data_IF_323184965294
#
_entry.id   IF_323184965294
#
_cell.length_a   1.000
_cell.length_b   1.000
_cell.length_c   1.000
_cell.angle_alpha   90.00
_cell.angle_beta   90.00
_cell.angle_gamma   90.00
#
_symmetry.space_group_name_H-M   'P 1'
#
loop_
_entity.id
_entity.type
_entity.pdbx_description
1 polymer ?
#
# COMPACT_ATOMS: atom_id res chain seq x y z
N UNK A 1 14.60 -14.98 24.73
CA UNK A 1 15.18 -15.24 24.23
C UNK A 1 14.60 -15.06 22.70
N UNK A 2 14.52 -14.00 22.02
CA UNK A 2 13.64 -13.70 20.76
C UNK A 2 13.67 -14.75 19.77
N UNK A 3 12.28 -15.52 19.31
CA UNK A 3 12.90 -16.48 18.15
C UNK A 3 11.68 -15.86 16.94
N UNK A 4 11.82 -16.33 15.80
CA UNK A 4 11.69 -15.77 14.68
C UNK A 4 10.11 -15.65 14.66
N UNK A 5 9.30 -16.92 15.59
CA UNK A 5 7.86 -17.00 16.03
C UNK A 5 7.08 -15.80 16.62
N UNK A 6 7.77 -15.44 17.48
CA UNK A 6 8.03 -14.10 18.21
C UNK A 6 7.86 -12.78 17.67
N UNK A 7 8.68 -12.28 16.51
CA UNK A 7 8.86 -11.65 15.23
C UNK A 7 7.61 -11.85 14.82
N UNK A 8 7.02 -12.72 14.14
CA UNK A 8 5.87 -13.12 13.32
C UNK A 8 4.93 -12.69 14.38
N UNK A 9 5.16 -13.62 15.19
CA UNK A 9 3.60 -13.08 16.18
C UNK A 9 3.34 -11.82 16.36
N UNK A 10 4.49 -10.57 16.52
CA UNK A 10 4.38 -9.15 16.63
C UNK A 10 3.78 -8.51 15.35
N UNK A 11 3.46 -8.71 14.35
CA UNK A 11 2.89 -8.25 12.86
C UNK A 11 1.28 -8.32 12.87
N UNK A 12 1.27 -6.83 13.16
CA UNK A 12 0.07 -6.91 13.36
C UNK A 12 -0.58 -6.40 11.79
N UNK A 13 -1.14 -7.66 11.24
CA UNK A 13 -1.49 -7.44 9.42
C UNK A 13 -2.78 -7.05 9.48
N UNK A 14 -3.34 -6.19 8.76
CA UNK A 14 -4.64 -6.44 8.22
C UNK A 14 -5.35 -7.05 7.78
N UNK A 15 -6.73 -7.49 8.43
CA UNK A 15 -7.46 -8.55 7.69
C UNK A 15 -8.85 -7.96 7.07
N UNK A 16 -9.37 -8.92 5.67
CA UNK A 16 -10.40 -8.46 5.16
C UNK A 16 -11.42 -9.70 5.11
N UNK A 17 -12.15 -9.86 6.28
CA UNK A 17 -13.05 -11.43 6.60
C UNK A 17 -11.51 -12.68 6.93
N UNK A 18 -11.59 -12.92 5.73
CA UNK A 18 -10.88 -14.45 6.07
C UNK A 18 -9.14 -13.79 5.44
N UNK A 19 -9.49 -12.93 4.66
CA UNK A 19 -7.59 -12.85 3.52
C UNK A 19 -7.06 -11.71 5.00
N UNK A 20 -5.52 -12.00 4.77
CA UNK A 20 -4.61 -11.17 5.37
C UNK A 20 -3.79 -10.42 4.44
N UNK A 21 -3.28 -9.15 4.33
CA UNK A 21 -2.76 -8.26 4.06
C UNK A 21 -1.45 -8.50 3.92
N UNK A 22 -0.87 -9.00 2.66
CA UNK A 22 0.82 -10.08 2.20
C UNK A 22 1.50 -8.89 2.51
N UNK A 23 1.46 -7.55 2.02
CA UNK A 23 2.26 -6.26 2.24
C UNK A 23 3.86 -6.21 3.55
N UNK A 24 3.32 -6.49 4.81
CA UNK A 24 3.91 -6.46 6.19
C UNK A 24 4.84 -7.81 5.60
N UNK A 25 4.45 -8.94 5.82
CA UNK A 25 5.30 -10.04 5.34
C UNK A 25 6.13 -10.22 4.28
N UNK A 26 5.60 -9.52 3.21
CA UNK A 26 6.77 -9.31 1.90
C UNK A 26 7.81 -8.13 2.24
N UNK A 27 7.55 -7.23 3.20
CA UNK A 27 8.21 -6.21 3.53
C UNK A 27 9.40 -7.12 4.68
N UNK A 28 9.17 -7.53 5.03
CA UNK A 28 9.92 -8.94 6.48
C UNK A 28 10.93 -9.69 5.26
N UNK A 29 10.20 -10.19 4.44
CA UNK A 29 10.98 -11.49 3.37
C UNK A 29 12.14 -10.67 2.43
N UNK A 30 11.42 -8.56 1.92
CA UNK A 30 12.68 -8.10 1.70
C UNK A 30 13.79 -7.99 2.83
N UNK A 31 13.85 -7.73 3.80
CA UNK A 31 14.95 -7.46 4.80
C UNK A 31 15.48 -8.47 4.71
N UNK A 32 14.75 -9.96 4.86
CA UNK A 32 15.62 -10.87 5.10
C UNK A 32 16.83 -11.62 3.96
N UNK A 33 15.76 -11.01 2.88
CA UNK A 33 16.99 -11.10 1.50
C UNK A 33 17.79 -10.35 1.00
N UNK A 34 17.74 -8.94 1.73
CA UNK A 34 18.74 -8.02 2.06
C UNK A 34 19.90 -8.84 2.67
N UNK A 35 20.10 -9.07 3.68
CA UNK A 35 20.33 -9.99 5.00
C UNK A 35 21.42 -10.96 4.41
N UNK A 36 20.93 -11.87 3.19
CA UNK A 36 21.00 -13.09 2.80
C UNK A 36 22.47 -12.40 1.74
N UNK A 37 21.85 -11.52 1.17
CA UNK A 37 22.31 -11.05 -0.03
C UNK A 37 23.58 -10.50 0.35
N UNK A 38 24.11 -9.58 1.89
CA UNK A 38 25.28 -8.84 2.50
C UNK A 38 24.93 -9.09 3.27
N UNK A 39 25.81 -10.17 4.03
CA UNK A 39 25.75 -10.47 5.48
C UNK A 39 26.44 -9.63 6.83
N UNK A 40 26.70 -8.10 6.28
CA UNK A 40 27.60 -7.03 6.55
C UNK A 40 26.59 -5.91 6.31
N UNK A 41 25.53 -5.99 6.15
CA UNK A 41 24.36 -4.89 5.71
C UNK A 41 24.30 -4.69 6.90
N UNK A 42 23.93 -2.75 6.85
CA UNK A 42 24.17 -1.75 8.29
C UNK A 42 22.52 -1.94 8.59
N UNK A 43 22.17 -1.84 9.69
CA UNK A 43 20.70 -1.43 10.09
C UNK A 43 20.37 -0.09 9.77
N UNK A 44 20.27 0.02 8.58
CA UNK A 44 19.68 0.81 7.54
C UNK A 44 19.31 1.13 6.48
N UNK A 45 17.67 0.84 6.35
CA UNK A 45 16.96 0.30 4.93
C UNK A 45 16.60 1.75 4.35
N UNK A 46 17.25 1.95 3.21
CA UNK A 46 16.59 3.24 2.58
C UNK A 46 15.55 2.52 1.61
N UNK A 47 14.45 3.43 1.17
CA UNK A 47 13.20 3.04 0.60
C UNK A 47 13.50 2.57 -0.99
N UNK A 48 14.81 3.18 -1.21
CA UNK A 48 14.98 2.66 -2.78
C UNK A 48 15.68 1.37 -2.78
N UNK A 49 16.50 0.68 -1.67
CA UNK A 49 17.06 -0.49 -2.31
C UNK A 49 16.32 -1.26 -1.26
N UNK A 50 15.00 -1.09 -0.94
CA UNK A 50 13.96 -2.18 -0.34
C UNK A 50 12.77 -2.59 -1.94
N UNK A 51 12.59 -1.16 -2.07
CA UNK A 51 11.32 -1.25 -2.95
C UNK A 51 11.73 -2.35 -4.48
N UNK A 52 13.15 -2.10 -5.06
CA UNK A 52 12.91 -3.85 -6.40
C UNK A 52 12.81 -4.75 -5.43
N UNK A 53 13.50 -5.27 -4.24
CA UNK A 53 13.46 -6.61 -3.73
C UNK A 53 11.71 -6.75 -3.34
N UNK A 54 10.92 -5.83 -2.80
CA UNK A 54 10.08 -6.28 -2.40
C UNK A 54 8.82 -6.21 -3.44
N UNK A 55 9.29 -5.64 -4.85
CA UNK A 55 8.30 -5.82 -5.96
C UNK A 55 8.43 -7.29 -6.88
N UNK A 56 10.10 -7.56 -6.69
CA UNK A 56 10.27 -9.19 -7.13
C UNK A 56 9.58 -10.20 -6.09
N UNK A 57 9.59 -10.26 -5.20
CA UNK A 57 8.39 -10.91 -4.42
C UNK A 57 7.25 -11.15 -4.34
N UNK A 58 6.99 -9.74 -4.76
CA UNK A 58 5.59 -9.91 -4.81
C UNK A 58 4.69 -9.94 -6.65
N UNK A 59 5.66 -9.49 -7.47
CA UNK A 59 5.62 -10.31 -8.41
C UNK A 59 5.72 -12.08 -8.43
N UNK A 60 6.45 -12.41 -7.73
CA UNK A 60 7.10 -13.75 -7.55
C UNK A 60 5.72 -14.24 -7.27
N UNK A 61 5.27 -14.24 -5.89
CA UNK A 61 4.06 -15.02 -4.98
C UNK A 61 2.83 -14.10 -5.35
N UNK A 62 2.73 -13.11 -6.05
CA UNK A 62 1.68 -12.97 -6.35
C UNK A 62 1.24 -11.99 -7.29
N UNK A 63 1.22 -12.96 -8.76
CA UNK A 63 1.73 -12.60 -10.28
C UNK A 63 -0.03 -11.71 -10.37
N UNK A 64 -0.79 -11.83 -10.69
CA UNK A 64 -1.65 -11.49 -10.59
C UNK A 64 -2.26 -10.20 -9.84
N UNK A 65 -1.76 -10.04 -8.65
CA UNK A 65 -1.53 -8.94 -8.33
C UNK A 65 -1.55 -7.24 -8.84
N UNK A 66 -2.19 -6.75 -9.24
CA UNK A 66 -1.84 -5.12 -10.02
C UNK A 66 -1.23 -4.27 -9.43
N UNK A 67 -0.19 -3.67 -10.16
CA UNK A 67 0.71 -3.27 -9.40
C UNK A 67 0.26 -1.78 -8.56
N UNK A 68 -0.29 -1.20 -8.69
CA UNK A 68 -1.02 -0.18 -7.83
C UNK A 68 -1.35 -0.91 -6.60
N UNK A 69 -1.53 -1.76 -6.38
CA UNK A 69 -1.52 -2.66 -4.80
C UNK A 69 -0.14 -3.28 -4.73
N UNK A 70 0.69 -3.38 -5.18
CA UNK A 70 2.13 -3.38 -4.61
C UNK A 70 3.03 -2.16 -4.01
N UNK A 71 2.25 -1.46 -3.34
CA UNK A 71 2.90 -0.22 -2.74
C UNK A 71 3.39 0.10 -1.57
N UNK A 72 4.98 -0.16 -1.94
CA UNK A 72 5.43 -0.19 -0.57
C UNK A 72 5.75 0.86 0.37
N UNK A 73 5.44 1.99 0.29
CA UNK A 73 4.76 3.26 1.33
C UNK A 73 4.13 2.59 2.41
N UNK A 74 2.98 2.19 2.37
CA UNK A 74 2.31 1.51 3.10
C UNK A 74 2.82 0.06 4.69
N UNK A 75 3.13 -0.64 4.42
CA UNK A 75 4.06 -1.70 5.05
C UNK A 75 5.37 -0.53 5.63
N UNK A 76 6.20 -0.27 5.04
CA UNK A 76 7.25 0.85 5.11
C UNK A 76 7.10 1.77 6.06
N UNK A 77 5.67 2.25 6.47
CA UNK A 77 5.27 3.56 7.51
C UNK A 77 4.93 2.49 8.51
N UNK A 78 3.32 1.55 8.33
CA UNK A 78 2.89 0.95 9.20
C UNK A 78 3.82 0.30 10.52
N UNK A 79 4.64 -0.92 9.56
CA UNK A 79 5.62 -1.65 10.03
C UNK A 79 6.18 -1.21 11.43
N UNK A 80 6.04 0.30 12.12
CA UNK A 80 6.57 0.64 12.98
C UNK A 80 5.39 0.46 14.25
N UNK A 81 4.32 0.19 14.02
CA UNK A 81 3.29 -0.29 14.97
C UNK A 81 3.36 -1.88 15.37
N UNK A 82 4.43 -2.53 15.14
CA UNK A 82 4.95 -4.03 15.81
C UNK A 82 6.05 -3.85 16.51
N UNK A 83 6.63 -3.05 16.57
CA UNK A 83 7.29 -2.22 17.70
C UNK A 83 8.97 -2.85 17.52
N UNK A 84 9.37 -3.24 16.50
CA UNK A 84 10.55 -4.03 16.08
C UNK A 84 11.04 -2.84 14.48
N UNK A 85 10.57 -1.60 13.71
CA UNK A 85 10.49 -0.97 13.04
C UNK A 85 10.39 0.27 12.91
N UNK A 86 11.53 1.39 12.85
CA UNK A 86 12.10 2.58 12.89
C UNK A 86 12.24 3.22 11.86
N UNK A 87 11.99 4.64 11.46
CA UNK A 87 11.89 5.47 10.95
C UNK A 87 13.25 6.89 11.09
N UNK A 88 14.17 6.76 10.51
CA UNK A 88 14.98 8.05 10.65
C UNK A 88 14.55 9.18 9.86
N UNK A 89 14.28 9.79 10.55
CA UNK A 89 14.11 11.27 9.52
C UNK A 89 15.02 12.63 9.11
N UNK A 90 14.69 12.56 8.12
CA UNK A 90 15.76 13.71 7.48
C UNK A 90 15.76 14.61 8.65
N UNK A 91 17.25 15.10 9.02
CA UNK A 91 17.49 16.32 9.88
C UNK A 91 16.87 17.56 8.68
N UNK A 92 15.77 18.58 9.89
CA UNK A 92 15.17 19.52 9.45
C UNK A 92 13.91 19.32 8.86
N UNK A 93 13.67 18.14 8.47
CA UNK A 93 12.05 17.74 7.75
C UNK A 93 11.13 16.96 8.88
N UNK A 94 11.34 16.93 10.84
CA UNK A 94 10.34 16.73 11.50
C UNK A 94 8.98 17.11 11.37
N UNK A 95 8.81 18.09 11.52
CA UNK A 95 7.53 19.19 11.30
C UNK A 95 6.88 19.04 10.02
N UNK A 96 7.53 18.69 8.93
CA UNK A 96 6.62 18.03 7.40
C UNK A 96 6.59 16.84 7.72
N UNK A 97 6.94 15.89 8.14
CA UNK A 97 6.98 14.91 8.37
C UNK A 97 5.67 14.29 8.99
N UNK A 98 5.53 15.06 10.26
CA UNK A 98 4.83 14.95 11.64
C UNK A 98 3.76 15.73 10.64
N UNK A 99 2.92 16.75 9.58
CA UNK A 99 2.48 17.13 8.86
C UNK A 99 1.79 16.12 7.97
N UNK A 100 2.44 15.63 6.93
CA UNK A 100 1.78 14.43 6.11
C UNK A 100 1.72 12.84 7.01
N UNK A 101 1.94 13.10 7.84
CA UNK A 101 1.95 11.62 9.15
C UNK A 101 0.46 11.33 9.17
N UNK A 102 -0.25 12.71 9.59
CA UNK A 102 -1.77 12.99 9.65
C UNK A 102 -2.52 12.73 8.87
N UNK A 103 -2.00 12.81 7.14
CA UNK A 103 -2.86 12.27 6.30
C UNK A 103 -1.84 11.33 5.40
N UNK A 104 -2.49 10.36 4.50
CA UNK A 104 -1.70 9.79 3.61
C UNK A 104 -0.40 10.27 3.29
N UNK A 105 1.04 9.18 3.54
CA UNK A 105 1.86 9.22 3.37
C UNK A 105 2.38 8.37 2.08
N UNK A 106 2.35 9.49 1.12
CA UNK A 106 2.88 8.63 -0.21
C UNK A 106 4.37 8.40 -0.26
N UNK A 107 4.72 7.33 -1.26
CA UNK A 107 6.08 7.39 -2.01
C UNK A 107 6.92 8.86 -1.64
N UNK A 108 6.10 9.74 -2.36
CA UNK A 108 6.79 11.16 -2.90
C UNK A 108 7.19 11.42 -1.76
N UNK A 109 6.54 11.65 -0.81
CA UNK A 109 6.16 12.53 1.09
C UNK A 109 7.61 11.70 1.67
N UNK A 110 7.46 10.44 1.51
CA UNK A 110 8.34 9.41 2.55
C UNK A 110 9.69 9.73 1.87
N UNK A 111 10.29 9.80 0.84
CA UNK A 111 10.84 10.29 0.21
C UNK A 111 11.46 11.77 0.60
N UNK A 112 11.19 12.46 0.53
CA UNK A 112 11.07 13.78 1.05
C UNK A 112 11.60 13.91 2.61
N UNK A 113 10.59 13.03 3.37
CA UNK A 113 11.27 13.26 4.87
C UNK A 113 11.88 12.08 5.41
N UNK A 114 12.19 10.79 4.98
CA UNK A 114 12.31 9.78 5.39
C UNK A 114 14.01 9.58 5.08
N UNK A 115 15.13 9.66 6.00
CA UNK A 115 16.20 9.15 5.29
C UNK A 115 16.30 7.29 4.84
N UNK A 116 16.15 6.96 6.17
CA UNK A 116 15.82 5.52 6.27
C UNK A 116 14.98 4.51 7.11
N UNK A 117 15.15 3.68 7.19
CA UNK A 117 14.26 3.04 8.56
C UNK A 117 15.15 2.10 8.57
N UNK A 118 15.07 1.27 10.16
CA UNK A 118 15.98 0.88 11.31
C UNK A 118 15.25 -0.22 12.07
N UNK A 119 15.68 -1.37 11.98
CA UNK A 119 15.51 -2.21 12.75
C UNK A 119 15.66 -1.79 14.70
N UNK A 120 14.56 -2.82 14.91
CA UNK A 120 15.12 -2.48 16.48
C UNK A 120 16.32 -3.50 17.03
N UNK A 121 17.43 -3.47 17.93
CA UNK A 121 18.99 -3.70 18.17
C UNK A 121 18.47 -5.46 18.19
N UNK A 122 17.73 -6.04 19.21
CA UNK A 122 17.24 -7.42 19.37
C UNK A 122 17.04 -8.09 17.93
N UNK A 123 16.30 -7.46 17.22
CA UNK A 123 15.65 -7.65 15.87
C UNK A 123 16.83 -7.85 14.88
N UNK A 124 17.73 -6.41 14.58
CA UNK A 124 19.00 -6.55 14.02
C UNK A 124 19.54 -8.16 14.29
N UNK A 125 20.28 -8.16 15.43
CA UNK A 125 21.15 -8.77 15.91
C UNK A 125 20.31 -10.45 15.76
N UNK A 126 19.29 -10.08 15.74
CA UNK A 126 18.69 -12.25 15.43
C UNK A 126 18.99 -12.47 14.02
N UNK A 127 18.45 -11.12 13.02
CA UNK A 127 18.72 -11.59 11.98
C UNK A 127 20.43 -11.30 10.54
N UNK A 128 21.25 -11.39 11.61
CA UNK A 128 22.16 -11.50 11.29
C UNK A 128 22.77 -13.27 11.27
N UNK A 129 22.36 -14.05 12.16
CA UNK A 129 22.64 -14.82 11.76
C UNK A 129 21.74 -16.18 10.44
N UNK A 130 22.77 -16.83 9.87
CA UNK A 130 21.78 -17.02 8.36
C UNK A 130 20.89 -18.12 8.74
N UNK A 131 20.92 -19.14 10.03
CA UNK A 131 20.08 -19.82 10.01
C UNK A 131 18.99 -19.56 10.81
N UNK A 132 18.58 -18.15 11.80
CA UNK A 132 17.25 -17.59 12.07
C UNK A 132 16.91 -17.01 10.30
N UNK A 133 17.87 -16.46 9.53
CA UNK A 133 17.21 -15.95 8.25
C UNK A 133 16.38 -16.99 7.58
N UNK A 134 16.85 -18.33 7.48
CA UNK A 134 16.39 -19.14 6.14
C UNK A 134 15.17 -19.86 6.95
N UNK A 135 14.82 -19.97 8.31
CA UNK A 135 13.66 -20.43 9.20
C UNK A 135 12.81 -19.05 8.73
N UNK A 136 12.82 -17.98 9.20
CA UNK A 136 12.39 -17.00 9.31
C UNK A 136 11.73 -16.73 7.16
N UNK A 137 12.45 -17.27 6.43
CA UNK A 137 12.18 -16.75 4.95
C UNK A 137 11.22 -17.90 4.93
N UNK A 138 11.34 -19.32 5.39
CA UNK A 138 10.69 -20.23 4.65
C UNK A 138 9.75 -20.11 5.52
N UNK A 139 9.09 -20.31 6.88
CA UNK A 139 7.83 -19.96 7.11
C UNK A 139 7.18 -18.59 6.61
N UNK A 140 7.42 -17.27 6.52
CA UNK A 140 6.75 -16.64 5.74
C UNK A 140 6.80 -16.98 4.19
N UNK A 141 7.41 -17.23 3.21
CA UNK A 141 6.57 -18.24 2.68
C UNK A 141 5.48 -18.96 2.97
N UNK A 142 5.68 -19.69 3.54
CA UNK A 142 4.91 -20.86 3.82
C UNK A 142 3.40 -20.20 4.57
N UNK A 143 3.67 -19.56 4.96
CA UNK A 143 2.43 -18.28 5.34
C UNK A 143 1.55 -17.53 4.14
N UNK A 144 2.67 -16.91 3.19
CA UNK A 144 2.13 -16.39 1.98
C UNK A 144 1.66 -17.61 1.12
N UNK A 145 1.85 -18.56 1.13
CA UNK A 145 1.39 -19.87 0.22
C UNK A 145 -0.45 -20.84 1.16
N UNK A 146 -0.48 -19.82 1.73
CA UNK A 146 -1.41 -20.43 2.81
C UNK A 146 -3.04 -19.68 1.96
N UNK A 147 -3.98 -20.77 2.28
CA UNK A 147 -5.38 -20.54 2.02
C UNK A 147 -5.75 -18.66 2.76
N UNK A 148 -5.50 -18.84 3.60
CA UNK A 148 -5.90 -17.16 4.27
C UNK A 148 -4.70 -15.71 3.26
N UNK A 149 -4.16 -16.15 2.22
CA UNK A 149 -3.31 -15.15 1.41
C UNK A 149 -3.78 -15.58 -0.12
N UNK A 150 -4.29 -17.25 -0.28
CA UNK A 150 -4.60 -17.41 -1.40
C UNK A 150 -6.29 -17.74 -1.50
N UNK A 151 -6.83 -16.24 -0.87
CA UNK A 151 -8.32 -16.03 -2.30
C UNK A 151 -7.88 -14.63 -2.50
N UNK A 152 -8.05 -14.69 -3.75
CA UNK A 152 -8.53 -13.65 -4.66
C UNK A 152 -8.14 -12.12 -3.69
N UNK A 153 -7.46 -11.28 -3.38
CA UNK A 153 -7.91 -9.91 -2.87
C UNK A 153 -8.73 -9.34 -4.40
N UNK A 154 -9.83 -9.95 -4.70
CA UNK A 154 -11.02 -8.67 -5.15
C UNK A 154 -11.74 -8.30 -3.75
N UNK A 155 -11.96 -7.32 -3.49
CA UNK A 155 -12.55 -6.90 -2.25
C UNK A 155 -13.84 -6.93 -2.72
N UNK A 156 -14.12 -7.75 -1.91
CA UNK A 156 -15.85 -7.97 -2.06
C UNK A 156 -16.74 -6.96 -2.03
N UNK A 157 -16.01 -5.88 -1.58
CA UNK A 157 -16.52 -4.31 -2.39
C UNK A 157 -16.79 -3.76 -3.45
N UNK A 158 -16.10 -4.90 -4.32
CA UNK A 158 -16.80 -4.84 -6.06
C UNK A 158 -17.65 -5.53 -6.37
N UNK A 159 -18.19 -6.69 -5.93
CA UNK A 159 -19.32 -7.38 -5.83
C UNK A 159 -20.85 -6.81 -5.49
N UNK A 160 -20.35 -6.28 -3.74
CA UNK A 160 -21.43 -5.81 -3.00
C UNK A 160 -21.77 -4.47 -3.14
N UNK A 161 -20.75 -3.93 -3.93
CA UNK A 161 -21.45 -3.09 -4.94
C UNK A 161 -22.34 -2.69 -5.90
N UNK A 162 -22.33 -4.40 -7.10
CA UNK A 162 -22.94 -3.90 -7.73
C UNK A 162 -24.65 -4.26 -7.51
N UNK A 163 -24.42 -5.28 -5.90
CA UNK A 163 -25.81 -5.89 -5.85
C UNK A 163 -26.52 -4.79 -4.63
N UNK A 164 -26.08 -3.90 -4.53
CA UNK A 164 -26.89 -3.37 -3.08
C UNK A 164 -26.95 -2.10 -3.92
N UNK A 165 -26.51 -1.16 -5.05
CA UNK A 165 -26.93 -0.13 -5.54
C UNK A 165 -28.64 -0.20 -5.84
N UNK A 166 -29.12 -1.42 -5.63
CA UNK A 166 -30.38 -1.51 -6.31
C UNK A 166 -31.73 -1.26 -5.16
N UNK A 167 -31.07 -1.08 -3.88
CA UNK A 167 -31.93 -1.62 -2.84
C UNK A 167 -31.21 -0.28 -1.52
N UNK A 168 -31.72 0.41 -1.39
CA UNK A 168 -31.41 1.45 0.25
C UNK A 168 -30.75 2.24 0.23
N UNK A 169 -30.64 3.32 -0.17
CA UNK A 169 -30.14 4.83 0.14
C UNK A 169 -29.85 4.62 1.42
N UNK A 170 -28.58 4.53 2.05
CA UNK A 170 -28.09 5.33 3.61
C UNK A 170 -26.73 4.38 3.67
N UNK A 171 -25.96 4.94 3.40
CA UNK A 171 -24.56 4.42 3.73
C UNK A 171 -23.76 4.89 5.23
N UNK A 172 -23.28 4.65 6.47
CA UNK A 172 -22.65 4.52 7.32
C UNK A 172 -21.35 4.84 7.03
N UNK A 173 -21.03 6.36 7.26
CA UNK A 173 -19.88 6.67 7.43
C UNK A 173 -18.91 6.32 8.46
N UNK A 174 -17.95 5.01 7.73
CA UNK A 174 -16.69 4.72 8.83
C UNK A 174 -15.85 4.73 7.48
N UNK A 175 -15.18 5.61 6.88
CA UNK A 175 -13.80 6.15 5.96
C UNK A 175 -13.58 7.39 5.74
N UNK A 176 -11.96 7.61 5.75
CA UNK A 176 -11.80 8.90 5.19
C UNK A 176 -12.37 9.30 3.78
N UNK A 177 -13.36 10.34 3.59
CA UNK A 177 -14.19 10.78 2.30
C UNK A 177 -13.11 10.67 0.90
N UNK A 178 -11.73 10.92 0.78
CA UNK A 178 -10.58 11.56 0.03
C UNK A 178 -10.45 9.78 -0.58
N UNK A 179 -10.27 8.59 0.70
CA UNK A 179 -9.80 7.31 -0.10
C UNK A 179 -11.38 7.01 -0.38
N UNK A 180 -12.34 7.26 -0.02
CA UNK A 180 -13.74 6.60 -1.26
C UNK A 180 -14.20 7.07 -2.59
N UNK A 181 -13.90 8.70 -2.23
CA UNK A 181 -14.02 8.97 -3.71
C UNK A 181 -13.04 8.85 -4.48
N UNK A 182 -12.12 8.54 -3.88
CA UNK A 182 -10.81 8.44 -5.20
C UNK A 182 -10.99 6.66 -5.49
N UNK A 183 -11.59 6.19 -4.57
CA UNK A 183 -11.75 4.44 -5.19
C UNK A 183 -13.12 4.84 -5.77
N UNK A 184 -13.90 5.17 -5.81
CA UNK A 184 -15.06 5.43 -6.50
C UNK A 184 -15.06 5.83 -8.09
N UNK A 185 -13.90 6.86 -8.29
CA UNK A 185 -13.30 7.48 -9.60
C UNK A 185 -12.60 6.45 -10.33
N UNK A 186 -11.45 5.56 -9.09
CA UNK A 186 -11.13 4.28 -9.85
C UNK A 186 -12.32 3.10 -10.48
N UNK A 187 -13.02 2.65 -9.57
CA UNK A 187 -13.82 2.21 -10.13
C UNK A 187 -14.05 2.18 -11.46
N UNK A 188 -14.74 3.86 -11.62
CA UNK A 188 -15.91 4.55 -13.24
C UNK A 188 -14.38 4.14 -13.67
N UNK A 189 -13.59 4.85 -13.80
CA UNK A 189 -12.53 4.48 -14.84
C UNK A 189 -12.46 3.01 -15.47
N UNK A 190 -12.14 2.22 -14.91
CA UNK A 190 -12.21 0.71 -15.41
C UNK A 190 -13.06 0.41 -15.71
N UNK A 191 -15.03 0.06 -15.31
CA UNK A 191 -15.79 0.17 -15.76
C UNK A 191 -15.89 1.03 -17.26
N UNK A 192 -15.91 2.28 -17.34
CA UNK A 192 -16.07 3.09 -18.82
C UNK A 192 -15.17 2.46 -20.05
N UNK A 193 -13.89 1.87 -19.29
CA UNK A 193 -12.74 1.60 -20.25
C UNK A 193 -13.10 -0.15 -20.54
N UNK A 194 -13.38 -0.64 -19.63
CA UNK A 194 -13.66 -1.85 -20.00
C UNK A 194 -15.10 -1.95 -20.91
N UNK A 195 -16.22 -1.28 -21.01
CA UNK A 195 -17.36 -1.26 -21.48
C UNK A 195 -17.24 -0.36 -23.04
N UNK A 196 -16.30 0.24 -22.87
CA UNK A 196 -15.92 1.05 -24.03
C UNK A 196 -16.98 2.38 -24.08
N UNK A 197 -17.73 2.72 -23.07
CA UNK A 197 -18.46 3.60 -22.94
C UNK A 197 -17.92 5.53 -23.29
N UNK A 198 -16.50 5.61 -22.87
CA UNK A 198 -15.83 6.77 -23.43
C UNK A 198 -14.63 7.12 -22.57
N UNK A 199 -14.06 8.31 -22.00
CA UNK A 199 -12.92 8.41 -21.24
C UNK A 199 -13.73 9.56 -20.70
N UNK A 200 -13.02 9.07 -19.22
CA UNK A 200 -13.09 9.69 -18.01
C UNK A 200 -11.86 10.02 -17.35
N UNK A 201 -11.95 11.57 -17.32
CA UNK A 201 -10.99 12.58 -16.53
C UNK A 201 -11.83 13.33 -15.33
N UNK A 202 -10.68 13.36 -14.31
CA UNK A 202 -11.30 13.15 -12.73
C UNK A 202 -10.09 14.02 -11.96
N UNK A 203 -10.48 15.03 -11.02
CA UNK A 203 -10.10 16.05 -10.54
C UNK A 203 -9.46 17.67 -11.81
N UNK A 204 -10.83 17.96 -12.84
CA UNK A 204 -10.16 18.83 -13.80
C UNK A 204 -10.49 20.59 -13.00
N UNK A 205 -9.58 20.83 -13.77
CA UNK A 205 -9.51 22.68 -13.46
C UNK A 205 -9.53 23.35 -14.61
N UNK A 206 -10.76 23.61 -15.63
CA UNK A 206 -11.11 24.34 -16.71
C UNK A 206 -11.19 25.98 -16.39
N UNK A 207 -10.79 26.91 -17.40
CA UNK A 207 -10.70 27.88 -17.20
C UNK A 207 -11.95 28.99 -18.80
N UNK A 208 -12.66 29.10 -18.71
CA UNK A 208 -13.69 30.19 -19.17
C UNK A 208 -12.70 31.29 -19.62
N UNK A 209 -12.81 31.55 -20.71
CA UNK A 209 -12.01 33.22 -20.96
C UNK A 209 -13.22 34.08 -21.28
N UNK A 210 -14.25 33.82 -21.59
CA UNK A 210 -15.36 34.74 -21.72
C UNK A 210 -16.14 35.09 -20.41
N UNK A 211 -16.35 34.17 -19.27
CA UNK A 211 -16.56 34.73 -17.97
C UNK A 211 -15.92 35.01 -17.55
N UNK A 212 -14.47 34.44 -17.85
CA UNK A 212 -12.74 34.67 -16.89
C UNK A 212 -13.03 34.18 -15.36
N UNK A 213 -13.27 33.07 -15.44
CA UNK A 213 -13.78 31.96 -14.02
C UNK A 213 -12.95 30.83 -14.33
N UNK A 214 -12.64 30.30 -13.53
CA UNK A 214 -12.20 28.81 -12.90
C UNK A 214 -13.34 27.93 -12.69
N UNK A 215 -13.62 26.89 -13.59
CA UNK A 215 -14.63 25.69 -12.77
C UNK A 215 -13.86 24.58 -12.62
N UNK A 216 -13.98 24.55 -10.98
CA UNK A 216 -13.33 23.37 -11.01
C UNK A 216 -14.40 21.89 -10.85
N UNK A 217 -14.27 20.93 -11.76
CA UNK A 217 -14.99 19.25 -12.08
C UNK A 217 -14.12 18.49 -11.51
N UNK A 218 -14.73 17.48 -10.11
CA UNK A 218 -14.53 16.36 -9.41
C UNK A 218 -14.41 15.29 -10.61
N UNK A 219 -15.32 15.24 -11.71
CA UNK A 219 -15.34 14.37 -12.97
C UNK A 219 -15.62 15.05 -14.18
N UNK A 220 -15.17 14.50 -15.41
CA UNK A 220 -15.58 14.83 -16.91
C UNK A 220 -15.72 13.56 -17.76
N UNK A 221 -17.05 13.23 -17.95
CA UNK A 221 -17.32 11.69 -18.81
C UNK A 221 -17.14 12.39 -20.54
N UNK A 222 -16.57 11.76 -21.39
CA UNK A 222 -16.77 11.88 -22.41
C UNK A 222 -16.88 10.74 -23.31
N UNK A 223 -17.98 10.78 -23.89
CA UNK A 223 -18.85 9.47 -24.53
C UNK A 223 -19.15 10.07 -26.11
N UNK A 224 -19.44 9.23 -26.97
CA UNK A 224 -19.90 9.56 -27.96
C UNK A 224 -21.59 9.81 -28.19
N UNK A 225 -21.89 9.97 -27.35
CA UNK A 225 -23.52 11.16 -26.54
C UNK A 225 -23.49 12.03 -26.56
N UNK A 226 -22.11 12.52 -25.77
CA UNK A 226 -22.04 13.63 -25.25
C UNK A 226 -20.63 13.95 -24.54
N UNK A 227 -20.75 14.93 -23.48
CA UNK A 227 -19.84 15.28 -22.72
C UNK A 227 -20.76 15.88 -21.31
N UNK A 228 -20.48 14.52 -19.89
CA UNK A 228 -21.17 14.84 -18.83
C UNK A 228 -20.24 15.26 -17.71
N UNK A 229 -20.41 16.20 -17.01
CA UNK A 229 -19.78 16.68 -15.69
C UNK A 229 -20.64 16.64 -14.63
N UNK A 230 -19.92 15.84 -13.92
CA UNK A 230 -19.82 15.79 -12.16
C UNK A 230 -18.98 16.81 -11.17
#
# INVERSE_FOLDING_TARGET
>A
MQNYKELLNKLKVSKRGREISPHKYILLLSIVTLFKKNKGHENKFTFNELEPVFLSHFNDLFPEMPGHRKMLEYPFYHLQSDGFWYLQIKKGKELTYQMYKKNRLTKKRLLETVDYAYLDGDVYNLLQNEEWQQLLEDEIIRLLRSDNFSNQYYPSDYLSAQQNYTDNMAVKEQGSLFEHEKSAIDIMKNIINSEQIGKLSSNVLIFDTQSNNYYEYDIILVTHTGIYVV
#
